data_IF_907655042516
#
_entry.id   IF_907655042516
#
_cell.length_a   1.000
_cell.length_b   1.000
_cell.length_c   1.000
_cell.angle_alpha   90.00
_cell.angle_beta   90.00
_cell.angle_gamma   90.00
#
_symmetry.space_group_name_H-M   'P 1'
#
loop_
_entity.id
_entity.type
_entity.pdbx_description
1 polymer ?
#
# COMPACT_ATOMS: atom_id res chain seq x y z
N UNK A 1 -24.53 6.90 -25.60
CA UNK A 1 -23.66 8.84 -25.43
C UNK A 1 -22.44 8.69 -24.70
N UNK A 2 -21.04 8.79 -25.27
CA UNK A 2 -20.22 8.26 -24.12
C UNK A 2 -19.49 9.93 -23.96
N UNK A 3 -19.37 10.19 -22.29
CA UNK A 3 -19.48 11.30 -22.15
C UNK A 3 -17.83 11.26 -22.14
N UNK A 4 -16.68 12.11 -23.03
CA UNK A 4 -15.24 11.92 -22.41
C UNK A 4 -15.01 12.97 -21.90
N UNK A 5 -14.71 12.76 -20.76
CA UNK A 5 -13.98 13.71 -20.04
C UNK A 5 -13.23 14.03 -20.88
N UNK A 6 -13.35 15.63 -20.54
CA UNK A 6 -11.70 16.79 -21.57
C UNK A 6 -11.02 16.09 -20.70
N UNK A 7 -9.77 16.34 -21.48
CA UNK A 7 -8.11 16.12 -20.58
C UNK A 7 -7.92 17.71 -19.58
N UNK A 8 -8.89 18.55 -20.20
CA UNK A 8 -8.95 20.08 -19.77
C UNK A 8 -9.14 19.93 -18.54
N UNK A 9 -10.18 18.69 -17.85
CA UNK A 9 -11.36 18.98 -16.65
C UNK A 9 -10.23 18.39 -15.66
N UNK A 10 -9.51 17.20 -16.14
CA UNK A 10 -8.42 16.72 -15.37
C UNK A 10 -7.20 17.80 -14.85
N UNK A 11 -7.36 18.28 -15.71
CA UNK A 11 -6.06 19.52 -15.38
C UNK A 11 -6.56 20.72 -14.46
N UNK A 12 -7.72 20.88 -15.05
CA UNK A 12 -8.28 21.92 -13.78
C UNK A 12 -8.29 21.42 -12.28
N UNK A 13 -9.11 20.40 -12.18
CA UNK A 13 -9.25 19.62 -10.67
C UNK A 13 -7.66 19.03 -10.51
N UNK A 14 -6.72 18.94 -10.89
CA UNK A 14 -5.66 19.07 -10.18
C UNK A 14 -4.76 19.98 -10.10
N UNK A 15 -4.84 21.48 -10.79
CA UNK A 15 -4.52 22.80 -10.12
C UNK A 15 -5.74 22.94 -9.44
N UNK A 16 -7.15 23.13 -9.06
CA UNK A 16 -7.26 23.45 -7.87
C UNK A 16 -7.05 22.51 -6.66
N UNK A 17 -6.70 21.73 -6.82
CA UNK A 17 -6.32 20.96 -5.85
C UNK A 17 -5.02 20.93 -4.84
N UNK A 18 -3.78 21.23 -6.34
CA UNK A 18 -2.46 22.44 -5.56
C UNK A 18 -2.63 23.48 -5.48
N UNK A 19 -3.59 24.36 -5.70
CA UNK A 19 -3.85 25.72 -5.19
C UNK A 19 -4.59 25.68 -3.96
N UNK A 20 -5.80 24.54 -4.06
CA UNK A 20 -6.13 24.48 -2.11
C UNK A 20 -5.11 23.77 -0.96
N UNK A 21 -3.50 23.69 -1.67
CA UNK A 21 -2.63 23.18 -0.79
C UNK A 21 -1.21 24.21 -0.80
N UNK A 22 -1.46 25.44 -1.18
CA UNK A 22 -0.64 26.33 -0.68
C UNK A 22 -0.87 27.18 0.51
N UNK A 23 -1.93 27.71 0.75
CA UNK A 23 -2.03 28.29 1.93
C UNK A 23 -1.19 27.91 3.30
N UNK A 24 -0.48 26.48 3.50
CA UNK A 24 -0.49 25.66 4.27
C UNK A 24 0.92 25.70 5.06
N UNK A 25 1.70 26.31 3.62
CA UNK A 25 3.44 26.50 4.49
C UNK A 25 3.80 27.46 5.14
N UNK A 26 3.49 27.28 6.86
CA UNK A 26 3.73 28.12 7.60
C UNK A 26 5.01 26.61 8.16
N UNK A 27 6.50 27.29 7.74
CA UNK A 27 7.25 26.36 8.45
C UNK A 27 7.68 26.93 9.72
N UNK A 28 7.67 25.87 10.88
CA UNK A 28 8.30 26.29 12.22
C UNK A 28 9.78 25.76 12.02
N UNK A 29 9.83 24.86 11.48
CA UNK A 29 10.99 23.31 11.08
C UNK A 29 10.86 23.28 9.80
N UNK A 30 11.67 23.14 9.07
CA UNK A 30 12.56 22.26 7.54
C UNK A 30 11.44 21.25 7.32
N UNK A 31 11.41 21.06 5.97
CA UNK A 31 10.68 19.68 5.62
C UNK A 31 11.98 18.68 6.07
N UNK A 32 10.91 17.74 7.23
CA UNK A 32 11.96 16.20 7.14
C UNK A 32 11.94 14.88 5.84
N UNK A 33 12.69 14.15 6.03
CA UNK A 33 12.83 13.24 4.87
C UNK A 33 13.05 12.13 5.52
N UNK A 34 12.95 11.01 5.08
CA UNK A 34 13.05 9.54 5.33
C UNK A 34 12.91 8.40 3.75
N UNK A 35 14.12 7.71 4.27
CA UNK A 35 14.62 6.36 3.72
C UNK A 35 14.01 5.22 4.03
N UNK A 36 13.79 3.46 3.28
CA UNK A 36 13.38 2.99 3.71
C UNK A 36 13.66 1.71 2.42
N UNK A 37 13.84 0.66 2.87
CA UNK A 37 14.07 -1.02 2.69
C UNK A 37 13.29 -1.84 3.14
N UNK A 38 12.29 -1.82 2.01
CA UNK A 38 11.56 -3.67 2.42
C UNK A 38 11.72 -4.83 1.80
N UNK A 39 11.65 -5.78 2.64
CA UNK A 39 11.30 -7.36 2.32
C UNK A 39 10.21 -7.88 2.74
N UNK A 40 9.46 -8.32 1.35
CA UNK A 40 8.24 -8.76 1.86
C UNK A 40 8.58 -10.47 0.84
N UNK A 41 7.83 -11.53 1.65
CA UNK A 41 7.66 -12.89 1.33
C UNK A 41 6.39 -13.67 1.28
N UNK A 42 6.08 -13.65 0.22
CA UNK A 42 4.18 -14.97 0.17
C UNK A 42 4.09 -15.70 -0.86
N UNK A 43 3.33 -16.59 0.04
CA UNK A 43 3.52 -18.42 -0.90
C UNK A 43 2.02 -18.46 -0.78
N UNK A 44 1.00 -19.08 -1.88
CA UNK A 44 0.00 -19.36 -2.38
C UNK A 44 -0.36 -20.24 -3.37
N UNK A 45 -1.66 -20.06 -3.34
CA UNK A 45 -2.51 -20.74 -4.58
C UNK A 45 -2.81 -19.70 -5.55
N UNK A 46 -2.94 -18.65 -4.51
CA UNK A 46 -4.21 -17.43 -5.48
C UNK A 46 -5.23 -17.82 -5.82
N UNK A 47 -5.96 -19.15 -5.67
CA UNK A 47 -7.08 -19.24 -6.39
C UNK A 47 -6.36 -19.57 -8.00
N UNK A 48 -5.19 -19.96 -8.75
CA UNK A 48 -5.05 -20.91 -10.04
C UNK A 48 -4.82 -21.87 -9.65
N UNK A 49 -4.47 -22.46 -8.34
CA UNK A 49 -4.54 -24.14 -8.34
C UNK A 49 -2.96 -24.57 -8.20
N UNK A 50 -1.99 -23.35 -8.84
CA UNK A 50 -0.45 -23.55 -9.24
C UNK A 50 0.19 -22.49 -7.61
N UNK A 51 1.14 -23.22 -6.35
CA UNK A 51 1.57 -22.20 -5.92
C UNK A 51 2.69 -22.03 -6.46
N UNK A 52 2.58 -20.32 -6.14
CA UNK A 52 3.62 -19.19 -6.50
C UNK A 52 4.23 -18.76 -5.23
N UNK A 53 5.44 -18.99 -4.90
CA UNK A 53 6.28 -17.62 -4.17
C UNK A 53 6.65 -16.27 -5.12
N UNK A 54 6.54 -15.30 -4.09
CA UNK A 54 6.39 -13.55 -4.50
C UNK A 54 7.58 -13.53 -3.26
N UNK A 55 8.05 -12.36 -3.92
CA UNK A 55 9.13 -11.80 -3.43
C UNK A 55 8.76 -10.08 -3.69
N UNK A 56 8.46 -9.21 -2.55
CA UNK A 56 8.51 -7.97 -2.81
C UNK A 56 9.57 -7.47 -2.25
N UNK A 57 10.28 -6.09 -2.70
CA UNK A 57 11.90 -5.69 -1.89
C UNK A 57 11.44 -3.83 -2.70
N UNK A 58 10.40 -3.53 -1.82
CA UNK A 58 10.30 -1.97 -1.69
C UNK A 58 11.43 -1.27 -1.44
N UNK A 59 11.65 -0.11 -1.94
CA UNK A 59 12.55 1.40 -1.73
C UNK A 59 12.05 2.38 -1.90
N UNK A 60 11.62 3.04 -0.51
CA UNK A 60 10.63 4.36 -0.19
C UNK A 60 11.86 5.35 -0.04
N UNK A 61 10.88 6.71 -0.68
CA UNK A 61 12.01 7.73 -0.03
C UNK A 61 10.45 9.03 -0.08
N UNK A 62 10.47 9.34 1.12
CA UNK A 62 9.07 10.58 1.68
C UNK A 62 10.01 11.81 1.80
N UNK A 63 8.89 13.06 1.97
CA UNK A 63 9.31 13.79 2.22
C UNK A 63 7.94 14.94 3.05
N UNK A 64 8.29 14.94 4.55
CA UNK A 64 7.17 15.73 5.08
C UNK A 64 7.13 17.23 5.09
N UNK A 65 6.99 17.70 4.23
CA UNK A 65 6.76 19.00 4.09
C UNK A 65 6.31 20.06 5.21
N UNK A 66 5.36 19.33 6.13
CA UNK A 66 5.05 19.65 7.22
C UNK A 66 4.44 18.85 8.24
N UNK A 67 3.65 18.84 9.03
CA UNK A 67 3.79 17.46 10.12
C UNK A 67 2.20 16.94 9.75
N UNK A 68 1.64 17.88 9.09
CA UNK A 68 0.49 17.49 8.66
C UNK A 68 0.15 16.50 7.02
N UNK A 69 1.39 17.10 6.30
CA UNK A 69 1.31 16.70 4.75
C UNK A 69 2.82 15.69 4.78
N UNK A 70 2.51 14.89 3.38
CA UNK A 70 3.37 13.56 2.66
C UNK A 70 3.57 13.29 1.91
N UNK A 71 4.69 12.96 0.89
CA UNK A 71 4.65 12.54 0.35
C UNK A 71 5.37 11.49 -0.24
N UNK A 72 5.07 10.09 -0.57
CA UNK A 72 6.81 9.12 -0.86
C UNK A 72 6.33 8.69 -1.85
N UNK A 73 7.43 8.29 -2.67
CA UNK A 73 8.02 7.40 -3.69
C UNK A 73 8.20 6.34 -3.40
N UNK A 74 7.63 5.10 -3.95
CA UNK A 74 7.57 3.45 -3.50
C UNK A 74 8.49 3.29 -5.77
N UNK A 75 9.62 2.39 -4.90
CA UNK A 75 10.09 1.78 -6.08
C UNK A 75 10.25 0.38 -5.79
N UNK A 76 9.84 -0.78 -6.85
CA UNK A 76 9.52 -1.94 -5.69
C UNK A 76 10.91 -2.47 -6.61
N UNK A 77 11.65 -4.00 -6.17
CA UNK A 77 11.95 -5.08 -7.01
C UNK A 77 10.72 -6.01 -6.81
N UNK A 78 10.70 -6.75 -7.78
CA UNK A 78 9.39 -8.04 -7.46
C UNK A 78 10.47 -9.19 -8.05
N UNK A 79 9.91 -10.48 -7.51
CA UNK A 79 10.07 -11.71 -8.16
C UNK A 79 9.20 -12.58 -7.95
N UNK A 80 8.64 -13.19 -8.62
CA UNK A 80 7.69 -14.85 -8.77
C UNK A 80 8.06 -15.41 -9.45
N UNK A 81 7.81 -16.97 -8.89
CA UNK A 81 8.09 -18.09 -8.67
C UNK A 81 7.50 -18.48 -10.54
N UNK A 82 6.40 -18.14 -10.67
CA UNK A 82 5.77 -18.46 -11.66
C UNK A 82 4.89 -17.25 -12.21
N UNK A 83 4.18 -17.29 -13.76
CA UNK A 83 3.92 -15.91 -14.10
C UNK A 83 2.37 -16.49 -13.87
N UNK A 84 1.79 -16.86 -13.04
CA UNK A 84 0.10 -17.40 -12.96
C UNK A 84 -0.41 -16.44 -12.16
N UNK A 85 -0.06 -15.36 -12.01
CA UNK A 85 -0.38 -14.44 -10.97
C UNK A 85 0.55 -12.85 -11.54
N UNK A 86 0.03 -11.86 -11.62
CA UNK A 86 0.39 -10.88 -11.87
C UNK A 86 1.70 -10.09 -10.61
N UNK A 87 3.38 -9.93 -10.69
CA UNK A 87 3.95 -9.79 -9.12
C UNK A 87 3.79 -8.57 -8.95
N UNK A 88 3.53 -8.21 -7.42
CA UNK A 88 3.51 -6.92 -6.40
C UNK A 88 1.91 -6.85 -6.43
N UNK A 89 0.85 -7.43 -6.51
CA UNK A 89 -0.25 -7.39 -6.49
C UNK A 89 -1.08 -7.72 -5.44
N UNK A 90 -0.18 -8.48 -4.46
CA UNK A 90 -0.62 -9.12 -3.33
C UNK A 90 0.22 -8.72 -2.13
N UNK A 91 1.30 -8.58 -2.28
CA UNK A 91 2.91 -7.58 -1.28
C UNK A 91 2.02 -6.38 -1.36
N UNK A 92 2.44 -5.85 0.09
CA UNK A 92 2.25 -4.25 1.06
C UNK A 92 2.25 -4.33 2.30
N UNK A 93 3.60 -3.93 2.49
CA UNK A 93 3.30 -3.41 4.05
C UNK A 93 2.53 -2.55 4.44
N UNK A 94 2.11 -2.80 5.70
CA UNK A 94 0.76 -1.59 5.84
C UNK A 94 1.65 -1.34 7.09
N UNK A 95 2.42 -0.21 7.44
CA UNK A 95 3.09 0.30 8.46
C UNK A 95 1.71 0.73 9.27
N UNK A 96 2.18 0.66 11.02
CA UNK A 96 1.19 1.37 12.06
C UNK A 96 1.66 2.78 11.88
N UNK A 97 0.58 3.58 11.79
CA UNK A 97 0.83 5.04 12.13
C UNK A 97 0.23 5.43 13.27
N UNK A 98 0.63 5.81 13.88
CA UNK A 98 0.97 6.55 15.39
C UNK A 98 1.40 8.00 15.25
N UNK A 99 0.36 8.69 15.93
CA UNK A 99 0.52 10.29 15.96
C UNK A 99 2.14 10.85 15.91
N UNK A 100 2.68 11.96 15.83
CA UNK A 100 4.08 12.05 15.76
C UNK A 100 5.36 11.69 14.75
N UNK A 101 5.59 12.31 13.86
CA UNK A 101 7.02 12.13 13.05
C UNK A 101 7.21 10.81 12.92
N UNK A 102 6.45 9.65 12.52
CA UNK A 102 7.28 8.61 12.22
C UNK A 102 6.23 8.05 10.66
N UNK A 103 7.25 8.10 9.39
CA UNK A 103 6.86 7.45 8.07
C UNK A 103 6.40 6.14 8.12
N UNK A 104 5.35 6.19 7.52
CA UNK A 104 4.48 5.09 7.31
C UNK A 104 5.23 4.58 5.42
N UNK A 105 6.09 3.52 5.22
CA UNK A 105 5.57 2.69 4.42
C UNK A 105 4.13 2.17 4.03
N UNK A 106 3.66 3.20 3.48
CA UNK A 106 2.23 2.26 3.17
C UNK A 106 2.49 1.72 1.46
N UNK A 107 2.03 0.67 1.61
CA UNK A 107 2.17 -0.17 -0.03
C UNK A 107 0.91 -0.71 -0.18
N UNK A 108 0.00 0.41 -1.60
CA UNK A 108 -1.06 0.13 -2.38
C UNK A 108 -0.82 -1.33 -2.93
N UNK A 109 -2.11 -1.91 -1.91
CA UNK A 109 -2.54 -3.61 -2.97
C UNK A 109 -2.95 -3.17 -4.45
N UNK A 110 -2.44 -3.66 -5.09
CA UNK A 110 -3.36 -4.23 -6.90
C UNK A 110 -3.98 -5.74 -7.06
N UNK A 111 -4.58 -5.53 -7.30
CA UNK A 111 -5.44 -6.66 -7.58
C UNK A 111 -4.68 -7.88 -8.88
N UNK A 112 -5.86 -9.50 -8.53
CA UNK A 112 -5.26 -10.85 -9.52
C UNK A 112 -5.70 -10.53 -10.68
N UNK A 113 -4.91 -10.99 -11.78
CA UNK A 113 -5.40 -11.81 -13.37
C UNK A 113 -5.77 -12.94 -13.70
N UNK A 114 -6.58 -14.07 -13.71
CA UNK A 114 -5.94 -15.81 -13.70
C UNK A 114 -6.31 -15.88 -15.21
N UNK A 115 -5.57 -15.39 -16.01
CA UNK A 115 -5.98 -16.02 -17.04
C UNK A 115 -4.33 -16.23 -18.12
N UNK A 116 -3.10 -16.64 -17.42
CA UNK A 116 -2.00 -16.61 -17.97
C UNK A 116 -2.68 -18.31 -18.77
N UNK A 117 -2.14 -18.22 -20.01
CA UNK A 117 -1.88 -19.34 -20.41
C UNK A 117 -1.30 -20.73 -19.71
N UNK A 118 -1.76 -21.42 -19.50
CA UNK A 118 -0.76 -22.83 -19.08
C UNK A 118 0.46 -22.69 -19.43
N UNK A 119 0.98 -22.91 -20.41
CA UNK A 119 2.13 -22.72 -21.22
C UNK A 119 3.75 -22.19 -20.61
N UNK A 120 2.70 -20.71 -19.35
CA UNK A 120 4.19 -20.04 -18.81
C UNK A 120 3.94 -19.85 -17.31
N UNK A 121 3.23 -20.94 -17.12
CA UNK A 121 2.94 -20.93 -15.03
C UNK A 121 4.37 -21.29 -14.73
N UNK A 122 5.05 -21.88 -15.46
CA UNK A 122 6.54 -22.67 -14.61
C UNK A 122 7.63 -21.61 -14.92
N UNK A 123 7.56 -20.45 -15.34
CA UNK A 123 8.77 -19.83 -15.30
C UNK A 123 8.66 -18.39 -14.73
N UNK A 124 9.77 -18.53 -13.50
CA UNK A 124 9.96 -17.45 -12.53
C UNK A 124 10.46 -16.15 -13.64
N UNK A 125 10.33 -15.45 -12.47
CA UNK A 125 9.88 -13.82 -13.23
C UNK A 125 10.76 -12.99 -12.46
N UNK A 126 11.14 -11.47 -13.00
CA UNK A 126 11.92 -11.36 -11.55
C UNK A 126 11.97 -9.38 -12.19
N UNK A 127 12.62 -8.18 -11.69
CA UNK A 127 12.64 -6.79 -12.37
C UNK A 127 11.91 -6.07 -11.66
N UNK A 128 11.59 -4.55 -11.90
CA UNK A 128 11.14 -3.76 -11.12
C UNK A 128 9.58 -3.94 -11.58
N UNK A 129 9.11 -3.58 -10.28
CA UNK A 129 7.57 -3.16 -10.29
C UNK A 129 7.14 -2.13 -10.89
N UNK A 130 5.90 -2.24 -9.81
CA UNK A 130 4.46 -0.35 -10.65
C UNK A 130 5.27 0.10 -9.48
N UNK A 131 6.17 1.42 -9.89
CA UNK A 131 6.33 2.08 -9.09
C UNK A 131 5.06 3.25 -8.14
N UNK A 132 5.30 3.84 -7.01
CA UNK A 132 3.61 3.80 -6.32
C UNK A 132 4.23 5.84 -6.15
N UNK A 133 3.53 6.75 -6.56
CA UNK A 133 3.62 8.23 -6.00
C UNK A 133 2.31 8.31 -4.98
N UNK A 134 2.71 8.35 -4.09
CA UNK A 134 1.77 8.71 -2.36
C UNK A 134 1.42 10.21 -1.87
N UNK A 135 -0.05 10.87 -1.26
CA UNK A 135 0.15 11.72 -0.82
C UNK A 135 -0.72 11.08 0.20
N UNK A 136 -0.34 11.99 1.63
CA UNK A 136 -1.21 11.98 2.82
C UNK A 136 -1.37 13.03 3.68
N UNK A 137 -2.66 13.61 3.86
CA UNK A 137 -2.82 15.14 4.91
C UNK A 137 -3.47 14.49 5.40
N UNK A 138 -2.88 14.90 7.27
CA UNK A 138 -3.62 14.44 8.34
C UNK A 138 -4.91 15.93 8.68
N UNK A 139 -5.29 15.29 8.09
CA UNK A 139 -6.88 16.55 8.41
C UNK A 139 -7.38 16.64 9.94
N UNK A 140 -8.08 16.00 10.60
CA UNK A 140 -7.75 16.13 12.06
C UNK A 140 -7.03 15.09 12.49
N UNK A 141 -6.11 15.98 13.91
CA UNK A 141 -5.64 15.56 14.57
C UNK A 141 -5.95 14.35 16.16
N UNK A 142 -5.81 13.54 16.35
CA UNK A 142 -6.84 12.90 17.02
C UNK A 142 -6.87 13.70 18.77
N UNK A 143 -8.20 13.68 19.08
CA UNK A 143 -8.63 14.62 20.29
C UNK A 143 -9.11 13.38 21.22
N UNK A 144 -10.00 13.30 22.46
CA UNK A 144 -10.78 12.55 23.44
C UNK A 144 -11.65 11.80 23.02
N UNK A 145 -12.54 12.36 21.71
CA UNK A 145 -13.48 11.68 21.55
C UNK A 145 -13.61 11.34 19.84
N UNK A 146 -12.39 12.38 19.20
CA UNK A 146 -12.47 12.41 17.14
C UNK A 146 -11.10 11.63 16.50
N UNK A 147 -11.38 10.76 16.33
CA UNK A 147 -10.07 9.75 16.06
C UNK A 147 -9.19 11.28 14.98
N UNK A 148 -7.99 10.14 14.70
CA UNK A 148 -6.92 10.94 13.67
C UNK A 148 -8.25 10.32 12.19
N UNK A 149 -8.24 11.35 11.11
CA UNK A 149 -8.85 11.69 10.02
C UNK A 149 -7.40 11.51 9.09
N UNK A 150 -7.00 11.12 8.11
CA UNK A 150 -5.66 11.07 7.41
C UNK A 150 -6.15 10.57 6.06
N UNK A 151 -7.08 11.26 5.24
CA UNK A 151 -7.06 11.10 3.44
C UNK A 151 -5.59 11.25 2.70
N UNK A 152 -6.09 9.89 2.37
CA UNK A 152 -4.84 9.16 0.90
C UNK A 152 -5.09 9.19 -0.15
N UNK A 153 -4.10 9.49 -0.92
CA UNK A 153 -4.32 9.15 -2.47
C UNK A 153 -2.91 8.60 -2.84
N UNK A 154 -2.70 8.21 -4.12
CA UNK A 154 -1.90 7.40 -4.46
C UNK A 154 -2.10 7.42 -6.78
N UNK A 155 -0.77 7.26 -7.28
CA UNK A 155 -0.59 6.96 -8.49
C UNK A 155 -0.08 5.67 -8.71
N UNK A 156 -0.56 5.06 -9.55
CA UNK A 156 0.93 3.82 -9.99
C UNK A 156 1.05 3.84 -11.18
N UNK A 157 1.95 3.87 -11.39
CA UNK A 157 2.91 4.11 -12.83
C UNK A 157 3.14 2.46 -13.55
N UNK A 158 2.81 2.04 -14.59
CA UNK A 158 3.11 1.32 -15.24
C UNK A 158 4.55 0.90 -15.92
N UNK A 159 5.51 1.21 -14.93
CA UNK A 159 6.74 1.26 -14.71
C UNK A 159 7.25 -0.53 -15.11
N UNK A 160 6.55 -1.72 -14.12
CA UNK A 160 6.95 -3.11 -14.80
C UNK A 160 6.93 -3.51 -16.38
N UNK A 161 7.35 -4.60 -16.53
CA UNK A 161 7.35 -5.67 -17.34
C UNK A 161 6.18 -6.26 -17.32
N UNK A 162 5.00 -5.63 -18.28
CA UNK A 162 3.68 -6.51 -18.36
C UNK A 162 3.93 -7.77 -18.79
N UNK A 163 4.64 -7.91 -20.05
CA UNK A 163 4.76 -9.35 -20.63
C UNK A 163 5.45 -10.46 -19.78
N UNK A 164 6.28 -10.21 -18.01
CA UNK A 164 6.84 -10.46 -17.79
C UNK A 164 5.50 -11.04 -16.65
N UNK A 165 4.10 -10.48 -16.53
CA UNK A 165 3.27 -10.42 -15.67
C UNK A 165 4.12 -9.69 -13.97
N UNK A 166 4.93 -8.56 -14.44
CA UNK A 166 5.72 -7.60 -13.42
C UNK A 166 4.47 -6.90 -12.59
N UNK A 167 3.61 -6.37 -13.56
CA UNK A 167 3.06 -5.47 -13.79
C UNK A 167 1.90 -5.53 -14.45
N UNK A 168 0.04 -4.60 -14.21
CA UNK A 168 -0.62 -4.40 -15.05
C UNK A 168 -0.46 -3.30 -16.74
N UNK A 169 0.79 -3.34 -16.54
CA UNK A 169 1.40 -2.38 -17.61
C UNK A 169 -0.10 -1.01 -17.89
N UNK A 170 -1.03 -0.40 -16.96
CA UNK A 170 -1.74 1.06 -16.78
C UNK A 170 -1.65 1.26 -15.44
N UNK A 171 -1.91 2.56 -15.72
CA UNK A 171 -2.08 3.56 -14.38
C UNK A 171 -2.95 3.07 -13.64
N UNK A 172 -2.99 3.04 -12.42
CA UNK A 172 -3.93 2.91 -11.64
C UNK A 172 -4.32 4.63 -10.36
N UNK A 173 -5.30 4.71 -10.01
CA UNK A 173 -5.30 5.60 -8.77
C UNK A 173 -5.92 5.35 -7.62
N UNK A 174 -5.59 5.56 -6.46
CA UNK A 174 -6.31 4.92 -4.93
C UNK A 174 -6.47 6.43 -4.37
N UNK A 175 -7.48 6.38 -3.87
CA UNK A 175 -8.67 6.87 -2.94
C UNK A 175 -8.86 6.59 -1.06
N UNK A 176 -7.99 6.86 -0.18
CA UNK A 176 -8.66 6.19 1.23
C UNK A 176 -8.41 7.23 2.49
N UNK A 177 -9.02 6.88 3.47
CA UNK A 177 -9.41 7.37 4.26
C UNK A 177 -8.60 6.63 5.55
N UNK A 178 -7.87 7.16 6.16
CA UNK A 178 -7.19 6.06 7.50
C UNK A 178 -7.43 7.07 9.02
N UNK A 179 -7.96 5.84 9.62
CA UNK A 179 -8.89 6.57 10.66
C UNK A 179 -8.13 5.75 11.71
N UNK A 180 -7.32 6.69 12.93
CA UNK A 180 -6.67 5.97 14.10
C UNK A 180 -7.12 6.78 15.62
N UNK A 181 -7.59 5.69 17.00
CA UNK A 181 -7.96 6.36 17.82
C UNK A 181 -7.21 5.84 19.04
N UNK A 182 -6.84 6.60 19.70
CA UNK A 182 -6.05 5.41 20.90
C UNK A 182 -7.06 5.65 22.33
N UNK A 183 -6.75 4.52 23.16
CA UNK A 183 -7.84 4.36 24.35
C UNK A 183 -6.58 3.95 25.64
N UNK A 184 -5.69 4.84 25.75
CA UNK A 184 -4.64 4.69 26.85
C UNK A 184 -3.04 4.24 26.02
N UNK A 185 -2.67 2.88 26.26
CA UNK A 185 -1.91 1.98 25.74
C UNK A 185 -2.78 1.34 24.69
N UNK A 186 -3.89 1.16 24.54
CA UNK A 186 -4.68 0.52 23.13
C UNK A 186 -5.25 1.76 22.28
N UNK A 187 -4.58 0.94 20.75
CA UNK A 187 -5.28 1.83 19.66
C UNK A 187 -6.29 0.82 18.75
N UNK A 188 -6.88 1.58 17.78
CA UNK A 188 -7.79 0.68 16.74
C UNK A 188 -7.21 1.62 15.52
N UNK A 189 -6.72 0.65 14.39
CA UNK A 189 -6.30 1.91 13.19
C UNK A 189 -7.41 1.35 12.39
N UNK A 190 -6.95 1.42 11.25
CA UNK A 190 -7.66 1.19 10.28
C UNK A 190 -7.92 1.93 8.79
N UNK A 191 -8.10 1.84 7.59
CA UNK A 191 -7.86 2.09 6.04
C UNK A 191 -9.15 1.41 5.22
N UNK A 192 -10.07 2.71 4.56
CA UNK A 192 -10.52 2.55 3.65
C UNK A 192 -10.49 3.03 2.32
N UNK A 193 -9.91 2.44 1.27
CA UNK A 193 -9.76 2.93 0.00
C UNK A 193 -10.34 2.43 -1.42
N UNK A 194 -10.43 3.21 -2.46
CA UNK A 194 -11.33 2.62 -3.39
C UNK A 194 -9.95 2.97 -4.31
N UNK A 195 -10.22 1.86 -5.53
CA UNK A 195 -8.67 2.00 -6.28
C UNK A 195 -9.43 1.69 -7.76
N UNK A 196 -8.86 2.68 -8.70
CA UNK A 196 -9.73 2.81 -10.02
C UNK A 196 -8.14 2.07 -10.86
N UNK A 197 -8.39 0.88 -11.38
CA UNK A 197 -7.65 0.44 -12.31
C UNK A 197 -8.15 0.75 -13.53
N UNK A 198 -6.36 1.29 -14.10
CA UNK A 198 -6.78 1.61 -15.91
C UNK A 198 -6.51 0.48 -16.48
N UNK A 199 -6.78 0.08 -17.94
CA UNK A 199 -6.94 -0.84 -18.96
C UNK A 199 -6.00 -1.52 -19.06
N UNK A 200 -5.47 -2.72 -18.12
CA UNK A 200 -4.72 -3.92 -18.53
C UNK A 200 -5.08 -4.28 -20.13
N UNK A 201 -3.60 -4.72 -20.50
CA UNK A 201 -3.78 -5.73 -22.03
C UNK A 201 -3.58 -7.32 -21.86
N UNK A 202 -3.08 -7.32 -20.62
CA UNK A 202 -2.57 -8.65 -20.19
C UNK A 202 -3.66 -9.28 -19.49
N UNK A 203 -4.11 -8.61 -18.37
CA UNK A 203 -5.53 -9.28 -17.53
C UNK A 203 -7.20 -8.24 -17.45
N UNK A 204 -8.07 -8.57 -16.99
CA UNK A 204 -9.33 -7.85 -17.46
C UNK A 204 -9.22 -7.57 -15.51
N UNK A 205 -8.76 -6.41 -15.52
CA UNK A 205 -9.07 -5.63 -14.09
C UNK A 205 -10.38 -5.05 -14.09
N UNK A 206 -10.20 -4.86 -12.48
CA UNK A 206 -11.67 -4.21 -12.12
C UNK A 206 -11.30 -3.18 -10.87
N UNK A 207 -11.88 -2.27 -10.84
CA UNK A 207 -12.21 -1.37 -9.83
C UNK A 207 -12.64 -1.51 -8.54
N UNK A 208 -11.68 -1.45 -7.55
CA UNK A 208 -11.76 -2.24 -6.13
C UNK A 208 -12.04 -1.58 -5.07
N UNK A 209 -12.36 -1.89 -3.46
CA UNK A 209 -12.30 -1.18 -2.51
C UNK A 209 -11.15 -2.32 -1.90
N UNK A 210 -10.29 -1.28 -1.26
CA UNK A 210 -8.90 -2.44 -0.35
C UNK A 210 -9.71 -1.44 1.00
N UNK A 211 -8.99 -2.46 1.97
CA UNK A 211 -9.21 -2.16 3.62
C UNK A 211 -8.26 -2.71 4.75
N UNK A 212 -7.83 -1.99 5.38
CA UNK A 212 -7.87 -3.03 6.83
C UNK A 212 -8.08 -2.48 7.98
N UNK A 213 -8.72 -2.89 9.06
CA UNK A 213 -8.96 -2.66 10.66
C UNK A 213 -8.26 -3.55 11.36
N UNK A 214 -7.94 -2.86 12.47
CA UNK A 214 -7.58 -3.89 13.67
C UNK A 214 -7.33 -2.76 15.21
N UNK A 215 -7.36 -3.73 16.30
CA UNK A 215 -6.64 -3.30 17.54
C UNK A 215 -5.17 -3.50 17.73
N UNK A 216 -4.13 -2.48 18.35
CA UNK A 216 -3.03 -2.59 18.57
C UNK A 216 -2.42 -2.30 19.79
N UNK A 217 -1.87 -2.40 20.25
CA UNK A 217 -1.01 -2.08 22.18
C UNK A 217 0.20 -1.77 22.15
N UNK A 218 0.20 -0.32 22.18
CA UNK A 218 1.81 0.04 22.69
C UNK A 218 2.22 -0.59 24.13
N UNK A 219 3.34 -1.64 23.83
CA UNK A 219 4.03 -2.11 25.04
C UNK A 219 4.80 -1.27 25.55
N UNK A 220 5.74 -0.94 24.69
CA UNK A 220 6.69 0.61 25.16
C UNK A 220 6.52 1.81 24.64
N UNK A 221 7.29 2.49 24.86
CA UNK A 221 7.69 3.76 23.98
C UNK A 221 7.88 3.34 22.28
N UNK A 222 8.75 2.52 22.88
CA UNK A 222 9.94 1.93 21.29
C UNK A 222 8.73 0.86 20.49
N UNK A 223 8.07 -0.05 21.77
CA UNK A 223 7.54 -1.28 20.42
C UNK A 223 6.22 -1.36 20.78
N UNK A 224 5.51 -1.25 19.78
CA UNK A 224 3.83 -1.68 19.18
C UNK A 224 3.52 -2.58 18.63
N UNK A 225 2.61 -3.24 18.89
CA UNK A 225 1.99 -4.19 17.75
C UNK A 225 0.81 -4.18 17.68
N UNK A 226 0.05 -4.91 16.52
CA UNK A 226 -0.96 -4.75 16.10
C UNK A 226 -1.66 -5.85 15.30
N UNK A 227 -2.91 -6.31 15.37
CA UNK A 227 -3.62 -7.77 14.89
C UNK A 227 -4.42 -7.11 14.07
N UNK A 228 -4.21 -7.03 12.70
CA UNK A 228 -5.62 -6.70 11.61
C UNK A 228 -5.78 -7.84 10.98
N UNK A 229 -7.01 -7.30 10.46
CA UNK A 229 -7.65 -8.21 8.78
C UNK A 229 -7.50 -6.69 7.60
N UNK A 230 -7.08 -7.54 6.84
CA UNK A 230 -6.43 -6.40 5.74
C UNK A 230 -7.14 -7.82 4.41
N UNK A 231 -8.17 -6.53 3.51
CA UNK A 231 -8.22 -7.61 2.46
C UNK A 231 -8.77 -6.21 1.19
N UNK A 232 -9.29 -6.61 0.26
CA UNK A 232 -9.61 -5.98 -1.07
C UNK A 232 -11.18 -6.99 -1.89
N UNK A 233 -12.16 -6.33 -2.34
CA UNK A 233 -13.18 -6.44 -3.06
C UNK A 233 -12.31 -7.15 -4.32
N UNK A 234 -13.22 -8.21 -5.45
CA UNK A 234 -12.32 -8.55 -6.39
C UNK A 234 -12.14 -7.31 -7.34
N UNK A 235 -10.70 -7.52 -7.67
CA UNK A 235 -9.73 -6.74 -8.43
C UNK A 235 -9.62 -7.23 -9.81
N UNK A 236 -9.81 -8.41 -10.30
CA UNK A 236 -9.94 -8.96 -11.77
C UNK A 236 -11.44 -9.54 -11.69
N UNK A 237 -12.03 -9.61 -13.29
CA UNK A 237 -13.52 -9.91 -13.15
C UNK A 237 -13.44 -11.61 -13.02
N UNK A 238 -13.91 -12.31 -12.28
CA UNK A 238 -14.49 -13.66 -12.08
C UNK A 238 -13.43 -14.20 -11.06
N UNK A 239 -12.55 -13.41 -10.48
CA UNK A 239 -12.32 -13.66 -8.84
C UNK A 239 -12.81 -13.02 -7.60
N UNK A 240 -12.43 -13.59 -6.82
CA UNK A 240 -13.32 -13.82 -5.51
C UNK A 240 -12.83 -12.56 -4.48
N UNK A 241 -12.95 -12.04 -3.05
CA UNK A 241 -12.35 -11.13 -2.40
C UNK A 241 -11.34 -11.86 -1.92
N UNK A 242 -10.27 -11.06 -1.27
CA UNK A 242 -9.03 -11.30 -0.83
C UNK A 242 -9.28 -11.03 0.98
N UNK A 243 -8.51 -11.69 1.76
CA UNK A 243 -8.91 -11.28 3.11
C UNK A 243 -7.77 -12.35 4.28
N UNK A 244 -6.91 -11.46 4.42
CA UNK A 244 -6.26 -12.43 5.65
C UNK A 244 -5.87 -11.53 6.90
N UNK A 245 -5.71 -12.64 7.78
CA UNK A 245 -5.20 -11.83 9.10
C UNK A 245 -3.64 -11.63 9.23
N UNK A 246 -3.01 -10.57 9.51
CA UNK A 246 -2.26 -9.85 10.39
C UNK A 246 -1.66 -9.32 11.36
N UNK A 247 -0.50 -10.43 12.27
CA UNK A 247 -0.11 -9.54 13.55
C UNK A 247 1.44 -8.64 12.38
N UNK A 248 1.29 -7.24 13.21
CA UNK A 248 2.63 -6.44 13.01
C UNK A 248 3.26 -6.52 13.96
N UNK A 249 4.28 -5.44 14.41
CA UNK A 249 5.39 -4.84 15.02
C UNK A 249 6.38 -4.36 14.11
N UNK A 250 6.04 -2.99 15.01
CA UNK A 250 6.73 -1.54 14.83
C UNK A 250 7.76 -1.70 16.03
N UNK A 251 9.50 -1.46 15.64
CA UNK A 251 10.01 -1.18 17.21
C UNK A 251 11.11 0.20 15.98
N UNK A 252 11.00 0.94 17.53
CA UNK A 252 11.64 2.12 17.32
C UNK A 252 13.45 2.30 17.61
N UNK A 253 14.20 1.86 17.46
CA UNK A 253 15.94 1.43 17.72
C UNK A 253 16.14 3.20 18.57
N UNK A 254 15.71 4.25 17.66
CA UNK A 254 16.28 5.67 17.73
C UNK A 254 15.42 6.83 17.09
N UNK A 255 15.37 7.85 17.44
CA UNK A 255 14.69 8.94 17.12
C UNK A 255 14.90 8.77 15.35
N UNK A 256 15.76 8.54 14.64
CA UNK A 256 15.47 8.41 13.40
C UNK A 256 15.69 6.85 12.68
N UNK A 257 15.63 5.57 13.46
CA UNK A 257 15.83 4.37 12.80
C UNK A 257 14.99 3.62 13.56
N UNK A 258 14.16 2.75 12.88
CA UNK A 258 13.07 1.94 13.59
C UNK A 258 13.02 0.54 12.56
N UNK A 259 12.41 -0.50 12.98
CA UNK A 259 12.25 -1.76 12.08
C UNK A 259 10.48 -1.91 12.00
N UNK A 260 9.81 -2.40 10.83
CA UNK A 260 8.44 -2.59 11.11
C UNK A 260 8.52 -4.53 10.57
N UNK A 261 8.01 -5.32 11.11
CA UNK A 261 7.59 -6.72 10.22
C UNK A 261 6.09 -7.17 10.48
N UNK A 262 6.13 -8.25 9.87
CA UNK A 262 4.46 -8.55 10.02
C UNK A 262 4.79 -10.59 9.85
N UNK A 263 3.44 -10.92 10.16
CA UNK A 263 3.43 -11.71 10.00
C UNK A 263 1.78 -12.27 9.53
N UNK A 264 1.58 -12.73 8.33
CA UNK A 264 0.12 -12.85 7.43
C UNK A 264 -0.16 -14.46 7.67
N UNK A 265 -1.59 -14.48 7.44
CA UNK A 265 -2.56 -15.50 6.85
C UNK A 265 -3.60 -15.95 6.47
N UNK A 266 -3.41 -15.91 5.07
CA UNK A 266 -4.59 -16.01 4.04
C UNK A 266 -6.06 -16.85 4.81
N UNK A 267 -7.19 -16.02 4.67
CA UNK A 267 -8.31 -16.26 5.27
C UNK A 267 -9.41 -16.95 4.03
N UNK A 268 -9.27 -16.18 2.66
CA UNK A 268 -9.88 -16.79 1.48
C UNK A 268 -8.59 -17.31 0.39
N UNK A 269 -9.26 -18.38 -0.28
CA UNK A 269 -8.37 -18.56 -1.28
C UNK A 269 -7.77 -17.70 -2.65
N UNK A 270 -7.80 -16.40 -3.07
CA UNK A 270 -7.48 -15.25 -3.77
C UNK A 270 -6.16 -14.99 -2.53
N UNK A 271 -6.16 -14.96 -1.33
CA UNK A 271 -4.85 -14.67 -0.57
C UNK A 271 -3.45 -15.54 -0.72
N UNK A 272 -2.29 -14.81 -0.08
CA UNK A 272 -1.56 -16.03 -0.09
C UNK A 272 -1.86 -17.35 1.14
N UNK A 273 -1.27 -18.17 1.21
CA UNK A 273 -1.09 -18.60 2.24
C UNK A 273 -0.85 -18.60 3.43
N UNK A 274 0.69 -17.75 3.09
CA UNK A 274 1.37 -17.26 4.06
C UNK A 274 2.13 -16.53 3.52
N UNK A 275 2.59 -15.11 4.65
CA UNK A 275 3.21 -13.66 3.72
C UNK A 275 3.87 -13.30 5.10
N UNK A 276 5.49 -12.65 5.20
CA UNK A 276 6.16 -12.26 6.34
C UNK A 276 6.78 -11.23 5.13
N UNK A 277 6.88 -9.80 6.19
CA UNK A 277 7.56 -8.89 5.89
C UNK A 277 8.74 -8.34 6.72
N UNK A 278 9.33 -7.41 6.49
CA UNK A 278 10.55 -6.73 7.28
C UNK A 278 10.64 -5.39 6.86
N UNK A 279 10.56 -4.09 7.35
CA UNK A 279 11.61 -2.60 6.65
C UNK A 279 12.20 -2.46 7.49
N UNK A 280 13.32 -1.92 7.48
CA UNK A 280 13.71 -1.08 8.00
C UNK A 280 13.52 0.71 7.52
N UNK A 281 14.00 1.75 8.55
CA UNK A 281 13.68 3.04 7.98
C UNK A 281 14.71 3.87 8.36
N UNK A 282 14.91 4.83 7.86
CA UNK A 282 15.64 6.39 8.66
C UNK A 282 15.19 7.43 8.18
N UNK A 283 15.11 8.65 9.68
CA UNK A 283 14.47 9.75 9.35
C UNK A 283 16.00 10.55 9.58
N UNK A 284 15.46 11.71 8.56
CA UNK A 284 16.68 12.91 8.76
C UNK A 284 16.36 13.58 9.15
#
# INVERSE_FOLDING_TARGET
MKQFISAGRLSILLATFAILLLPAMVYADGPSYAVGLGFEFATGKYGTGVTTDSIYMPFTAAVYPTERLDFSLEIPFVYQSTSSVVAGQYMGMQGMQGSTSTMMLQTGMGGMGTNASASQANNSQSGLGDMKLKAGYVLYTEEKYVPAIRPNFYVKFPTADKNKFLGTGAFDAGFGVELTKWFGKWFADGDLGYVIQGKSSVVNVKNYLEYYAGPGYQFTEQLRMMALLKGTTPTVEGASSRLEARASAKYQFTEHTGIDGYLAKGITTTSPDYGVGLAVYYHF
#
